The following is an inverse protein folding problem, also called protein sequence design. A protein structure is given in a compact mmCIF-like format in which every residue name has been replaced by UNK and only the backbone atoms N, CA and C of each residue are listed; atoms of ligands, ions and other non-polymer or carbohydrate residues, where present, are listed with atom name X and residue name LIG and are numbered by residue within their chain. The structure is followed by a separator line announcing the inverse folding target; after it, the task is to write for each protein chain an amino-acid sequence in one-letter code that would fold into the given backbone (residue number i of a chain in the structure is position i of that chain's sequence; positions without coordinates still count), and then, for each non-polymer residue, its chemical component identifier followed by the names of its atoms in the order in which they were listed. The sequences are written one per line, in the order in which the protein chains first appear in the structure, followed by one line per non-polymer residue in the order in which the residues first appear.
data_IF_752895888477
#
_entry.id   IF_752895888477
#
_cell.length_a   1.000
_cell.length_b   1.000
_cell.length_c   1.000
_cell.angle_alpha   90.00
_cell.angle_beta   90.00
_cell.angle_gamma   90.00
#
_symmetry.space_group_name_H-M   'P 1'
#
loop_
_entity.id
_entity.type
_entity.pdbx_description
1 polymer ?
#
# COMPACT_ATOMS: atom_id res chain seq x y z
N UNK A 1 18.07 -42.43 -26.57
CA UNK A 1 17.17 -43.44 -27.78
C UNK A 1 15.35 -42.78 -27.37
N UNK A 2 14.83 -42.49 -28.65
CA UNK A 2 13.72 -42.32 -28.76
C UNK A 2 12.72 -41.62 -28.02
N UNK A 3 11.29 -41.02 -28.52
CA UNK A 3 11.52 -40.22 -29.93
C UNK A 3 9.84 -39.62 -29.47
N UNK A 4 10.06 -38.12 -29.96
CA UNK A 4 9.04 -37.19 -30.03
C UNK A 4 7.68 -37.88 -30.37
N UNK A 5 6.31 -37.15 -29.87
CA UNK A 5 4.92 -37.05 -30.95
C UNK A 5 4.97 -35.76 -30.68
N UNK A 6 4.52 -34.66 -31.53
CA UNK A 6 3.88 -33.55 -31.84
C UNK A 6 2.52 -34.19 -32.16
N UNK A 7 1.44 -33.13 -31.66
CA UNK A 7 0.30 -32.94 -32.39
C UNK A 7 -0.82 -31.89 -32.43
N UNK A 8 -0.46 -31.07 -33.77
CA UNK A 8 -0.92 -30.01 -34.21
C UNK A 8 -2.56 -30.33 -34.44
N UNK A 9 -2.82 -29.01 -34.29
CA UNK A 9 -4.68 -29.30 -34.78
C UNK A 9 -4.84 -27.71 -35.09
N UNK A 10 -5.22 -27.53 -36.29
CA UNK A 10 -5.55 -26.34 -37.02
C UNK A 10 -7.08 -26.37 -37.41
N UNK A 11 -8.08 -25.64 -37.28
CA UNK A 11 -9.20 -26.13 -37.96
C UNK A 11 -9.54 -24.75 -38.13
N UNK A 12 -9.32 -24.18 -39.60
CA UNK A 12 -10.08 -22.84 -40.27
C UNK A 12 -11.32 -23.34 -40.97
N UNK A 13 -12.28 -22.08 -40.99
CA UNK A 13 -13.47 -22.25 -41.46
C UNK A 13 -13.79 -20.86 -42.16
N UNK A 14 -13.99 -20.59 -43.38
CA UNK A 14 -13.88 -19.85 -44.77
C UNK A 14 -15.42 -18.72 -44.35
N UNK A 15 -14.73 -17.57 -45.19
CA UNK A 15 -15.88 -17.01 -45.32
C UNK A 15 -16.78 -17.04 -46.31
N UNK A 16 -18.04 -16.54 -46.17
CA UNK A 16 -19.02 -16.83 -47.48
C UNK A 16 -19.76 -15.05 -47.36
N UNK A 17 -19.14 -14.29 -48.83
CA UNK A 17 -20.14 -13.06 -49.21
C UNK A 17 -21.16 -13.51 -50.12
N UNK A 18 -22.43 -12.61 -50.25
CA UNK A 18 -23.44 -12.77 -51.07
C UNK A 18 -23.84 -11.25 -51.33
N UNK A 19 -23.49 -10.99 -52.15
CA UNK A 19 -23.92 -9.63 -52.67
C UNK A 19 -25.45 -9.63 -54.12
N UNK A 20 -26.48 -8.68 -53.40
CA UNK A 20 -27.16 -8.65 -54.64
C UNK A 20 -27.36 -6.94 -54.64
N UNK A 21 -27.50 -6.61 -55.37
CA UNK A 21 -28.06 -5.18 -56.00
C UNK A 21 -29.69 -5.19 -56.90
N UNK A 22 -30.00 -4.45 -56.24
CA UNK A 22 -31.40 -4.18 -57.06
C UNK A 22 -32.16 -2.55 -56.98
N UNK A 23 -32.59 -1.32 -57.60
CA UNK A 23 -32.61 -0.21 -57.46
C UNK A 23 -33.90 -0.33 -57.61
N UNK A 24 -34.70 0.85 -57.54
CA UNK A 24 -35.84 1.74 -58.17
C UNK A 24 -36.40 2.97 -57.17
N UNK A 25 -35.72 4.09 -57.74
CA UNK A 25 -37.28 5.42 -57.09
C UNK A 25 -38.54 5.76 -57.85
N UNK A 26 -39.06 6.72 -57.43
CA UNK A 26 -39.79 7.23 -56.68
C UNK A 26 -41.73 7.02 -56.43
N UNK A 27 -41.96 7.41 -55.57
CA UNK A 27 -43.15 8.28 -55.44
C UNK A 27 -43.48 9.02 -54.28
N UNK A 28 -44.40 10.13 -54.16
CA UNK A 28 -44.42 11.28 -53.36
C UNK A 28 -45.64 10.88 -52.23
N UNK A 29 -45.42 11.77 -51.78
CA UNK A 29 -46.48 12.88 -50.16
C UNK A 29 -47.40 11.66 -49.74
N UNK A 30 -47.40 11.98 -48.64
CA UNK A 30 -48.90 12.66 -47.98
C UNK A 30 -48.48 12.86 -46.76
N UNK A 31 -48.38 13.85 -45.67
CA UNK A 31 -48.23 14.41 -44.62
C UNK A 31 -49.61 13.84 -43.59
N UNK A 32 -49.45 13.51 -42.52
CA UNK A 32 -50.52 14.07 -41.48
C UNK A 32 -49.70 13.55 -40.47
N UNK A 33 -50.79 13.97 -39.15
CA UNK A 33 -50.27 15.42 -38.13
C UNK A 33 -49.69 14.54 -37.00
N UNK A 34 -48.80 15.19 -36.31
CA UNK A 34 -48.17 14.91 -35.48
C UNK A 34 -48.71 14.42 -34.15
N UNK A 35 -48.35 13.41 -33.29
CA UNK A 35 -48.72 12.89 -32.19
C UNK A 35 -47.95 13.87 -31.11
N UNK A 36 -47.92 14.18 -29.92
CA UNK A 36 -47.10 14.73 -28.96
C UNK A 36 -45.89 13.58 -28.33
N UNK A 37 -45.31 14.33 -28.23
CA UNK A 37 -44.03 13.43 -27.47
C UNK A 37 -44.36 13.00 -26.30
N UNK A 38 -44.25 11.97 -25.72
CA UNK A 38 -44.21 11.19 -24.79
C UNK A 38 -42.51 10.85 -24.34
N UNK A 39 -42.29 12.05 -23.57
CA UNK A 39 -40.84 12.55 -22.19
C UNK A 39 -41.12 11.02 -21.62
N UNK A 40 -40.25 10.30 -22.18
CA UNK A 40 -39.77 8.92 -21.04
C UNK A 40 -38.74 9.88 -20.42
N UNK A 41 -39.41 10.21 -18.85
CA UNK A 41 -38.05 10.20 -18.23
C UNK A 41 -37.25 8.93 -18.29
N UNK A 42 -36.28 8.56 -18.91
CA UNK A 42 -35.26 7.59 -18.42
C UNK A 42 -35.12 7.55 -16.64
N UNK A 43 -35.48 6.72 -16.13
CA UNK A 43 -35.21 6.36 -14.61
C UNK A 43 -33.65 6.17 -14.63
N UNK A 44 -32.73 6.98 -14.35
CA UNK A 44 -31.10 6.37 -13.99
C UNK A 44 -31.72 5.46 -12.82
N UNK A 45 -31.39 4.12 -13.40
CA UNK A 45 -30.98 2.93 -12.56
C UNK A 45 -29.89 3.66 -11.61
N UNK A 46 -29.91 3.94 -10.56
CA UNK A 46 -28.94 4.33 -9.39
C UNK A 46 -28.26 2.82 -9.62
N UNK A 47 -26.90 2.90 -9.53
CA UNK A 47 -25.61 1.99 -9.52
C UNK A 47 -26.12 1.40 -7.76
N UNK A 48 -26.01 0.06 -7.91
CA UNK A 48 -26.41 -0.67 -6.59
C UNK A 48 -25.54 0.17 -5.25
N UNK A 49 -26.00 0.98 -4.20
CA UNK A 49 -25.04 1.41 -3.76
C UNK A 49 -23.78 0.26 -3.30
N UNK A 50 -22.61 1.08 -3.10
CA UNK A 50 -21.38 0.15 -2.37
C UNK A 50 -21.38 0.01 -1.24
N UNK A 51 -21.44 -1.68 -0.51
CA UNK A 51 -21.45 -2.05 0.46
C UNK A 51 -20.63 -0.98 1.58
N UNK A 52 -21.02 -0.38 2.37
CA UNK A 52 -20.51 0.20 3.79
C UNK A 52 -19.46 -0.66 3.92
N UNK A 53 -18.17 -0.53 4.33
CA UNK A 53 -17.04 -0.99 4.69
C UNK A 53 -16.93 -0.56 6.56
N UNK A 54 -17.27 0.66 6.55
CA UNK A 54 -18.04 1.00 8.65
C UNK A 54 -19.12 -0.07 8.54
N UNK A 55 -20.03 0.03 7.71
CA UNK A 55 -20.99 -1.38 8.76
C UNK A 55 -20.94 -2.72 8.52
N UNK A 56 -20.02 -3.35 7.40
CA UNK A 56 -19.55 -4.31 7.72
C UNK A 56 -18.73 -4.68 8.84
N UNK A 57 -17.52 -3.90 8.92
CA UNK A 57 -16.42 -3.74 10.46
C UNK A 57 -17.74 -4.18 11.72
N UNK A 58 -19.05 -2.76 11.46
CA UNK A 58 -19.59 -2.67 12.89
C UNK A 58 -20.44 -3.70 13.07
N UNK A 59 -20.91 -4.93 11.95
CA UNK A 59 -21.55 -6.16 11.62
C UNK A 59 -20.86 -7.21 12.28
N UNK A 60 -19.46 -7.19 12.09
CA UNK A 60 -18.60 -8.10 12.22
C UNK A 60 -17.83 -8.32 14.35
N UNK A 61 -18.22 -6.93 14.36
CA UNK A 61 -17.60 -6.20 15.90
C UNK A 61 -15.97 -5.93 15.59
N UNK A 62 -15.44 -6.03 14.64
CA UNK A 62 -13.39 -5.81 14.56
C UNK A 62 -13.22 -5.31 13.18
N UNK A 63 -12.30 -4.23 13.52
CA UNK A 63 -11.63 -3.94 12.26
C UNK A 63 -10.17 -4.77 12.23
N UNK A 64 -9.77 -5.37 11.00
CA UNK A 64 -8.91 -6.59 11.02
C UNK A 64 -7.49 -5.51 10.11
N UNK A 65 -6.52 -5.00 10.92
CA UNK A 65 -5.72 -4.25 9.81
C UNK A 65 -4.52 -5.28 9.88
N UNK A 66 -3.91 -4.89 8.73
CA UNK A 66 -2.51 -5.58 7.85
C UNK A 66 -1.53 -5.08 7.86
N UNK A 67 -0.51 -5.44 8.98
CA UNK A 67 0.99 -4.98 9.08
C UNK A 67 2.28 -5.63 8.65
N UNK A 68 3.12 -5.44 8.77
CA UNK A 68 4.40 -6.39 8.78
C UNK A 68 5.35 -5.98 10.25
N UNK A 69 6.32 -6.63 10.67
CA UNK A 69 7.22 -5.92 11.92
C UNK A 69 7.68 -5.24 11.31
N UNK A 70 7.56 -3.79 11.94
CA UNK A 70 8.03 -2.31 11.75
C UNK A 70 8.08 -1.59 13.00
N UNK A 71 9.17 -1.84 13.78
CA UNK A 71 9.62 -0.76 15.22
C UNK A 71 10.36 0.69 14.24
N UNK A 72 8.91 1.77 15.08
CA UNK A 72 8.67 2.00 15.96
C UNK A 72 6.59 1.85 15.63
N UNK A 73 6.55 1.58 14.42
CA UNK A 73 5.19 1.66 14.01
C UNK A 73 3.94 0.74 14.57
N UNK A 74 4.53 -0.72 14.20
CA UNK A 74 4.02 -1.86 14.70
C UNK A 74 5.00 -2.84 14.78
N UNK A 75 4.99 -3.32 15.81
CA UNK A 75 6.11 -4.13 16.33
C UNK A 75 5.27 -5.43 17.64
N UNK A 76 5.91 -6.19 18.00
CA UNK A 76 5.71 -6.92 18.97
C UNK A 76 6.38 -7.25 20.00
N UNK A 77 6.12 -6.74 21.57
CA UNK A 77 6.66 -6.51 22.77
C UNK A 77 7.01 -8.30 23.06
N UNK A 78 7.67 -8.17 24.02
CA UNK A 78 8.22 -9.65 24.55
C UNK A 78 7.15 -10.90 24.81
N UNK A 79 5.85 -9.97 25.63
CA UNK A 79 4.64 -10.94 25.02
C UNK A 79 4.14 -11.55 23.97
N UNK A 80 4.47 -11.12 22.98
CA UNK A 80 4.00 -10.91 21.55
C UNK A 80 2.80 -10.10 21.06
N UNK A 81 2.39 -9.46 21.88
CA UNK A 81 1.48 -8.18 21.72
C UNK A 81 1.68 -7.17 20.26
N UNK A 82 1.07 -6.69 19.43
CA UNK A 82 1.38 -5.68 18.35
C UNK A 82 1.50 -4.30 19.36
N UNK A 83 2.18 -3.59 19.85
CA UNK A 83 2.54 -2.12 19.66
C UNK A 83 2.85 -1.25 19.12
N UNK A 84 2.68 -0.30 18.99
CA UNK A 84 3.89 0.96 18.05
C UNK A 84 2.50 1.64 18.23
N UNK A 85 3.08 2.90 17.12
CA UNK A 85 2.33 4.12 17.14
C UNK A 85 1.30 4.21 16.12
N UNK A 86 1.14 3.28 15.13
CA UNK A 86 0.08 2.84 14.29
C UNK A 86 -0.92 1.58 14.65
N UNK A 87 0.18 0.69 15.15
CA UNK A 87 -0.93 -0.55 15.92
C UNK A 87 -1.79 0.51 17.20
N UNK A 88 -1.42 1.35 17.79
CA UNK A 88 -2.37 1.77 19.26
C UNK A 88 -3.16 2.55 18.41
N UNK A 89 -2.61 3.58 17.22
CA UNK A 89 -3.73 4.51 17.03
C UNK A 89 -4.73 3.65 16.05
N UNK A 90 -4.50 2.65 15.86
CA UNK A 90 -5.23 1.63 14.97
C UNK A 90 -6.68 0.94 15.65
N UNK A 91 -5.87 0.65 17.33
CA UNK A 91 -6.93 0.09 18.28
C UNK A 91 -7.73 1.57 18.59
N UNK A 92 -6.97 2.32 18.61
CA UNK A 92 -7.88 3.64 19.27
C UNK A 92 -9.18 4.00 18.30
N UNK A 93 -8.72 3.91 17.24
CA UNK A 93 -9.54 4.20 15.86
C UNK A 93 -10.94 3.07 15.88
N UNK A 94 -10.63 1.97 16.48
CA UNK A 94 -11.04 0.84 16.30
C UNK A 94 -12.31 0.85 17.21
N UNK A 95 -11.52 1.18 18.68
CA UNK A 95 -12.72 1.47 19.94
C UNK A 95 -13.33 2.67 19.76
N UNK A 96 -12.89 4.01 18.81
CA UNK A 96 -14.31 4.49 18.16
C UNK A 96 -15.22 4.54 17.88
N UNK A 97 -15.10 3.47 17.15
CA UNK A 97 -16.11 2.77 16.25
C UNK A 97 -16.93 1.83 16.65
N UNK A 98 -16.60 1.40 18.41
CA UNK A 98 -17.29 0.60 19.14
C UNK A 98 -16.84 -1.11 18.56
N UNK A 99 -15.85 -1.22 17.78
CA UNK A 99 -15.48 -2.46 17.45
C UNK A 99 -14.10 -2.72 18.31
N UNK A 100 -13.96 -3.91 18.15
CA UNK A 100 -12.54 -4.76 18.24
C UNK A 100 -11.53 -4.47 17.40
N UNK A 101 -10.20 -4.26 17.62
CA UNK A 101 -8.89 -4.37 16.40
C UNK A 101 -8.22 -5.55 16.80
N UNK A 102 -8.42 -6.47 15.30
CA UNK A 102 -7.55 -7.59 14.81
C UNK A 102 -6.16 -7.08 14.13
N UNK A 103 -4.94 -7.01 14.64
CA UNK A 103 -3.72 -6.49 14.13
C UNK A 103 -2.95 -8.09 13.43
N UNK A 104 -3.32 -8.12 12.45
CA UNK A 104 -2.49 -9.68 11.35
C UNK A 104 -1.20 -9.41 10.47
N UNK A 105 -0.26 -10.05 10.69
CA UNK A 105 0.77 -9.58 9.82
C UNK A 105 0.44 -10.26 8.30
N UNK A 106 0.61 -9.60 7.43
CA UNK A 106 0.71 -10.28 6.07
C UNK A 106 2.08 -9.83 5.56
N UNK A 107 2.57 -10.33 3.88
CA UNK A 107 3.51 -10.03 3.66
C UNK A 107 2.53 -8.56 2.46
N UNK A 108 3.66 -7.86 2.59
CA UNK A 108 3.91 -6.70 1.97
C UNK A 108 3.56 -6.50 0.48
N UNK A 109 3.93 -7.46 0.20
CA UNK A 109 3.86 -7.23 -1.82
C UNK A 109 2.51 -8.19 -2.11
N UNK A 110 1.72 -8.68 -0.85
CA UNK A 110 0.52 -8.52 -0.88
C UNK A 110 -0.86 -8.16 -0.27
N UNK A 111 -0.32 -7.15 -0.18
CA UNK A 111 -1.26 -5.76 0.93
C UNK A 111 -2.87 -5.76 0.06
N UNK A 112 -2.06 -5.22 -1.34
CA UNK A 112 -3.50 -4.64 -2.18
C UNK A 112 -4.90 -6.04 -2.29
N UNK A 113 -4.18 -7.19 -2.31
CA UNK A 113 -4.54 -8.24 -2.66
C UNK A 113 -5.40 -8.71 -1.45
N UNK A 114 -4.46 -8.90 -0.17
CA UNK A 114 -5.49 -9.46 0.70
C UNK A 114 -6.54 -8.50 1.51
N UNK A 115 -6.33 -6.98 0.80
CA UNK A 115 -7.66 -6.07 1.11
C UNK A 115 -8.89 -5.64 0.26
N UNK A 116 -8.29 -6.88 -1.22
CA UNK A 116 -9.45 -6.67 -1.73
C UNK A 116 -9.99 -8.10 -1.43
N UNK A 117 -9.35 -9.57 -1.44
CA UNK A 117 -9.75 -10.69 -0.94
C UNK A 117 -10.69 -10.37 0.27
N UNK A 118 -10.83 -8.91 1.08
CA UNK A 118 -11.57 -8.66 2.43
C UNK A 118 -10.72 -9.86 3.78
N UNK A 119 -9.55 -10.67 3.66
CA UNK A 119 -8.80 -10.96 4.62
C UNK A 119 -8.37 -9.57 6.10
N UNK A 120 -8.60 -8.49 5.06
CA UNK A 120 -8.09 -7.51 6.38
C UNK A 120 -8.78 -6.11 5.55
N UNK A 121 -9.03 -4.91 6.45
CA UNK A 121 -10.04 -4.08 6.34
C UNK A 121 -9.32 -2.46 5.91
N UNK A 122 -8.11 -2.66 6.61
CA UNK A 122 -7.15 -1.80 6.41
C UNK A 122 -5.58 -2.32 6.26
N UNK A 123 -4.92 -1.51 5.55
CA UNK A 123 -3.49 -1.70 5.86
C UNK A 123 -2.72 -0.34 6.66
N UNK A 124 -2.35 -0.58 7.42
CA UNK A 124 -1.93 0.54 8.34
C UNK A 124 -0.63 0.52 8.99
N UNK A 125 0.58 0.58 8.75
CA UNK A 125 1.82 0.05 8.86
C UNK A 125 2.89 1.16 8.09
N UNK A 126 3.20 2.42 8.73
CA UNK A 126 3.85 2.96 7.73
C UNK A 126 3.73 2.95 6.39
N UNK A 127 2.54 3.33 5.79
CA UNK A 127 2.61 2.67 4.04
C UNK A 127 3.00 4.00 3.48
N UNK A 128 3.56 4.01 2.86
CA UNK A 128 4.13 5.24 2.46
C UNK A 128 2.95 5.45 0.85
N UNK A 129 2.64 6.81 0.64
CA UNK A 129 1.57 7.14 -0.33
C UNK A 129 1.79 7.05 -1.91
N UNK A 130 2.38 6.12 -2.33
CA UNK A 130 3.15 6.02 -3.60
C UNK A 130 1.90 6.26 -4.80
N UNK A 131 2.30 6.48 -5.98
CA UNK A 131 1.09 6.02 -6.65
C UNK A 131 0.68 4.99 -7.21
N UNK A 132 1.26 4.01 -6.67
CA UNK A 132 0.05 2.40 -6.84
C UNK A 132 -0.46 2.79 -5.82
N UNK A 133 -0.07 2.81 -4.57
CA UNK A 133 -1.12 2.73 -3.46
C UNK A 133 -1.82 3.51 -3.55
N UNK A 134 -2.07 5.18 -4.30
CA UNK A 134 -3.11 5.64 -4.16
C UNK A 134 -3.95 5.57 -5.23
N UNK A 135 -3.67 4.86 -6.53
CA UNK A 135 -4.42 3.93 -7.39
C UNK A 135 -5.15 3.04 -7.32
N UNK A 136 -4.82 2.08 -6.56
CA UNK A 136 -5.51 0.58 -5.87
C UNK A 136 -6.42 1.05 -4.78
N UNK A 137 -5.99 1.67 -3.40
CA UNK A 137 -6.69 1.95 -2.38
C UNK A 137 -7.08 3.02 -2.64
N UNK A 138 -8.26 3.34 -1.82
CA UNK A 138 -8.59 5.08 -0.88
C UNK A 138 -7.86 5.04 0.40
N UNK A 139 -7.07 5.51 0.48
CA UNK A 139 -6.28 6.35 1.14
C UNK A 139 -6.86 7.13 2.41
N UNK A 140 -6.42 7.10 3.31
CA UNK A 140 -6.93 8.82 4.47
C UNK A 140 -5.77 9.69 4.20
N UNK A 141 -6.11 10.84 4.47
CA UNK A 141 -4.59 12.01 4.55
C UNK A 141 -3.22 11.23 5.13
N UNK A 142 -2.04 11.89 4.62
CA UNK A 142 -1.24 12.02 4.97
C UNK A 142 -0.87 12.30 6.49
N UNK A 143 -0.52 11.44 7.61
CA UNK A 143 -0.48 11.68 8.86
C UNK A 143 0.98 12.08 9.33
N UNK A 144 2.08 11.33 8.69
CA UNK A 144 3.26 11.23 9.31
C UNK A 144 4.39 11.71 7.95
N UNK A 145 5.22 11.98 8.17
CA UNK A 145 6.85 12.39 7.17
C UNK A 145 7.78 11.08 7.49
N UNK A 146 8.46 10.84 6.21
CA UNK A 146 9.47 10.09 6.24
C UNK A 146 10.04 9.84 4.97
N UNK A 147 11.23 9.35 5.08
CA UNK A 147 12.08 8.76 3.47
C UNK A 147 12.56 7.27 3.66
N UNK A 148 13.05 6.85 2.20
CA UNK A 148 13.80 5.81 2.27
C UNK A 148 15.14 6.19 2.01
N UNK A 149 15.96 5.33 3.16
CA UNK A 149 17.46 5.70 3.74
C UNK A 149 18.27 4.31 3.33
N UNK A 150 19.57 4.61 3.32
CA UNK A 150 20.39 3.64 2.99
C UNK A 150 20.97 3.05 4.31
N UNK A 151 20.99 1.96 5.15
CA UNK A 151 21.40 1.56 6.15
C UNK A 151 22.82 0.46 5.55
N UNK A 152 23.94 0.65 6.12
CA UNK A 152 25.17 0.29 5.91
C UNK A 152 26.27 -0.02 7.35
N UNK A 153 27.15 -1.20 7.06
CA UNK A 153 27.92 -1.08 8.43
C UNK A 153 29.12 0.35 8.34
N UNK A 154 28.98 0.54 9.83
CA UNK A 154 29.51 1.47 10.27
C UNK A 154 31.12 1.84 9.89
N UNK A 155 31.53 0.55 9.64
CA UNK A 155 33.67 0.24 9.22
C UNK A 155 33.04 0.91 7.51
N UNK A 156 32.57 0.73 7.05
CA UNK A 156 32.71 1.51 5.30
C UNK A 156 31.65 2.19 5.06
N UNK A 157 31.24 2.95 5.86
CA UNK A 157 30.09 3.89 5.68
C UNK A 157 30.30 5.47 5.08
N UNK A 158 32.09 5.59 5.30
CA UNK A 158 32.27 7.04 4.71
C UNK A 158 32.94 6.89 3.09
N UNK A 159 32.74 5.72 2.70
CA UNK A 159 32.81 5.12 0.98
C UNK A 159 31.65 4.82 0.39
N UNK A 160 30.13 5.46 1.18
CA UNK A 160 29.33 5.81 0.40
C UNK A 160 28.19 6.49 0.97
N UNK A 161 28.24 7.55 0.25
CA UNK A 161 27.55 8.93 0.74
C UNK A 161 27.36 9.48 -0.24
N UNK A 162 27.26 8.87 -1.56
CA UNK A 162 26.24 9.36 -2.32
C UNK A 162 25.67 8.18 -3.10
N UNK A 163 24.76 8.64 -3.94
CA UNK A 163 24.47 7.45 -5.41
C UNK A 163 24.99 6.91 -5.90
N UNK A 164 25.96 7.71 -6.32
CA UNK A 164 26.99 7.03 -7.14
C UNK A 164 27.41 6.00 -6.68
N UNK A 165 28.36 5.99 -5.60
CA UNK A 165 28.80 5.22 -4.55
C UNK A 165 28.09 4.17 -4.51
N UNK A 166 26.69 3.91 -4.01
CA UNK A 166 26.21 2.98 -4.35
C UNK A 166 25.89 1.82 -4.84
N UNK A 167 26.07 1.95 -6.29
CA UNK A 167 25.89 1.03 -8.01
C UNK A 167 26.34 -0.22 -7.60
N UNK A 168 27.43 -0.41 -6.91
CA UNK A 168 27.94 -2.23 -7.09
C UNK A 168 27.57 -2.54 -6.09
N UNK A 169 26.56 -2.41 -4.96
CA UNK A 169 26.67 -2.85 -3.98
C UNK A 169 25.05 -3.69 -3.68
N UNK A 170 24.89 -4.88 -2.96
CA UNK A 170 23.94 -5.58 -3.26
C UNK A 170 22.69 -5.29 -1.54
N UNK A 171 21.36 -4.82 -1.71
CA UNK A 171 20.79 -4.55 -1.00
C UNK A 171 19.75 -5.25 -0.55
N UNK A 172 19.32 -5.72 0.53
CA UNK A 172 18.40 -6.10 1.01
C UNK A 172 17.01 -4.69 1.06
N UNK A 173 15.77 -5.29 0.61
CA UNK A 173 15.03 -4.54 0.98
C UNK A 173 13.21 -5.31 0.91
N UNK A 174 12.62 -4.23 1.14
CA UNK A 174 11.60 -5.34 1.69
C UNK A 174 10.43 -5.65 0.13
N UNK A 175 9.88 -6.21 0.03
CA UNK A 175 9.22 -6.92 -1.32
C UNK A 175 8.24 -5.70 -1.49
N UNK A 176 8.01 -5.26 -2.44
CA UNK A 176 6.70 -4.62 -2.87
C UNK A 176 6.25 -3.08 -1.50
N UNK A 177 7.51 -2.62 -1.28
CA UNK A 177 7.70 -1.67 -0.76
C UNK A 177 8.25 -0.42 -1.55
N UNK A 178 8.22 1.04 -0.62
CA UNK A 178 8.48 1.89 -1.42
C UNK A 178 10.12 1.85 -1.54
N UNK A 179 10.73 1.15 -0.51
CA UNK A 179 12.51 0.57 -0.74
C UNK A 179 12.94 0.22 -1.90
N UNK A 180 11.76 -0.65 -2.26
CA UNK A 180 12.21 -1.36 -3.91
C UNK A 180 11.73 -0.38 -4.38
N UNK A 181 10.61 -0.08 -4.81
CA UNK A 181 10.30 1.11 -6.07
C UNK A 181 11.57 2.13 -5.72
N UNK A 182 11.99 2.91 -5.07
CA UNK A 182 13.41 3.35 -5.02
C UNK A 182 14.69 2.85 -5.42
N UNK A 183 14.51 1.92 -4.90
CA UNK A 183 16.16 1.08 -5.77
C UNK A 183 15.82 0.58 -7.34
N UNK A 184 14.66 0.53 -7.76
CA UNK A 184 14.71 0.15 -8.66
C UNK A 184 14.58 1.48 -10.01
N UNK A 185 14.20 3.06 -9.10
CA UNK A 185 14.04 3.77 -9.74
C UNK A 185 15.76 4.49 -9.88
N UNK A 186 16.61 4.56 -9.30
CA UNK A 186 18.31 4.44 -8.48
C UNK A 186 18.74 3.51 -9.75
N UNK A 187 18.18 1.75 -10.37
CA UNK A 187 19.21 1.07 -10.79
C UNK A 187 20.27 0.46 -9.63
N UNK A 188 19.44 -0.04 -8.13
CA UNK A 188 20.31 -0.43 -7.67
C UNK A 188 20.19 -1.84 -7.03
N UNK A 189 21.48 -2.66 -7.45
CA UNK A 189 21.26 -4.44 -7.31
C UNK A 189 20.33 -4.76 -5.70
N UNK A 190 19.42 -5.49 -5.86
CA UNK A 190 18.74 -5.90 -4.56
C UNK A 190 18.02 -6.96 -4.55
N UNK A 191 18.11 -7.57 -3.57
CA UNK A 191 17.02 -9.03 -2.93
C UNK A 191 15.61 -8.74 -2.50
N UNK A 192 15.18 -8.91 -2.42
CA UNK A 192 13.85 -8.53 -2.19
C UNK A 192 13.78 -9.59 -0.73
N UNK A 193 13.75 -9.18 0.33
CA UNK A 193 12.95 -10.03 1.37
C UNK A 193 12.04 -9.51 2.06
N UNK A 194 11.32 -10.37 3.56
CA UNK A 194 9.83 -10.59 3.70
C UNK A 194 9.34 -8.63 4.13
N UNK A 195 10.39 -8.77 5.40
CA UNK A 195 10.03 -7.31 6.22
C UNK A 195 11.65 -6.47 5.89
N UNK A 196 11.12 -5.38 6.31
CA UNK A 196 12.73 -4.47 6.79
C UNK A 196 13.06 -4.59 7.55
N UNK A 197 12.65 -5.51 8.84
CA UNK A 197 13.73 -5.73 9.70
C UNK A 197 14.72 -7.03 9.68
N UNK A 198 14.28 -7.67 8.34
CA UNK A 198 14.85 -8.79 7.48
C UNK A 198 16.25 -8.10 7.19
N UNK A 199 15.72 -6.87 6.46
CA UNK A 199 16.43 -6.61 5.29
C UNK A 199 17.90 -6.01 6.80
N UNK A 200 17.63 -5.03 8.26
CA UNK A 200 18.54 -4.95 9.23
C UNK A 200 19.35 -6.26 9.48
N UNK A 201 18.57 -7.58 9.34
CA UNK A 201 19.37 -8.22 9.66
C UNK A 201 20.50 -9.08 8.41
N UNK A 202 20.35 -9.26 7.54
CA UNK A 202 21.25 -9.43 6.25
C UNK A 202 21.89 -8.37 6.17
N UNK A 203 22.43 -7.21 6.22
CA UNK A 203 23.32 -6.43 6.58
C UNK A 203 24.17 -6.47 7.98
N UNK A 204 23.79 -6.59 8.96
CA UNK A 204 24.31 -7.01 9.92
C UNK A 204 24.60 -8.55 10.19
N UNK A 205 24.32 -9.74 8.98
CA UNK A 205 24.72 -10.81 9.06
C UNK A 205 26.09 -10.58 8.04
N UNK A 206 26.16 -9.81 7.15
CA UNK A 206 27.07 -9.82 6.08
C UNK A 206 26.56 -10.95 4.73
N UNK A 207 25.18 -10.59 4.54
CA UNK A 207 24.74 -11.43 3.39
C UNK A 207 24.36 -10.67 2.33
N UNK A 208 23.43 -9.43 3.07
CA UNK A 208 23.54 -8.12 2.04
C UNK A 208 24.57 -7.15 1.97
N UNK A 209 25.45 -6.28 1.43
CA UNK A 209 25.95 -4.84 1.63
C UNK A 209 25.15 -3.69 2.02
N UNK A 210 23.90 -3.76 2.07
CA UNK A 210 23.41 -2.55 2.30
C UNK A 210 22.26 -3.19 2.47
N UNK A 211 21.13 -2.09 3.27
CA UNK A 211 19.62 -1.99 3.06
C UNK A 211 18.81 -0.83 2.86
N UNK A 212 17.75 -0.35 2.44
CA UNK A 212 17.06 0.28 2.12
C UNK A 212 16.23 0.02 3.02
N UNK A 213 15.55 0.91 4.22
CA UNK A 213 14.40 0.92 4.82
C UNK A 213 14.12 2.27 4.90
N UNK A 214 13.05 2.69 6.03
CA UNK A 214 12.18 3.86 6.40
C UNK A 214 13.16 4.65 7.25
N UNK A 215 13.43 5.77 7.51
CA UNK A 215 14.02 6.24 8.38
C UNK A 215 13.49 6.63 9.23
N UNK A 216 12.19 6.06 9.77
CA UNK A 216 12.01 6.27 11.12
C UNK A 216 12.51 4.82 11.93
N UNK A 217 12.23 3.63 11.19
CA UNK A 217 12.82 2.41 11.41
C UNK A 217 14.25 2.54 11.86
N UNK A 218 14.94 3.08 10.72
CA UNK A 218 16.30 3.46 10.72
C UNK A 218 16.77 4.13 12.40
N UNK A 219 15.94 5.75 12.21
CA UNK A 219 16.37 6.08 13.56
C UNK A 219 15.97 4.91 14.97
N UNK A 220 15.13 4.60 15.27
CA UNK A 220 14.74 3.16 16.34
C UNK A 220 15.64 1.97 16.63
N UNK A 221 15.96 1.10 15.81
CA UNK A 221 16.98 0.21 15.38
C UNK A 221 18.28 0.87 14.92
N UNK A 222 19.01 1.59 14.28
CA UNK A 222 20.08 1.78 14.06
C UNK A 222 20.92 2.59 14.86
N UNK A 223 22.30 1.73 14.81
CA UNK A 223 23.31 2.97 15.54
C UNK A 223 23.33 2.37 16.94
N UNK A 224 24.07 3.28 17.85
CA UNK A 224 24.80 3.16 19.25
C UNK A 224 23.45 3.10 20.07
N UNK A 225 23.55 1.87 20.40
CA UNK A 225 22.76 1.71 22.07
C UNK A 225 21.38 0.99 21.34
N UNK A 226 21.26 0.70 20.47
CA UNK A 226 20.12 -0.13 19.48
C UNK A 226 20.51 -1.22 19.04
N UNK A 227 19.81 -1.96 18.70
CA UNK A 227 19.52 -3.51 17.96
C UNK A 227 21.14 -3.54 17.36
N UNK A 228 21.14 -2.61 16.54
CA UNK A 228 21.94 -2.67 15.42
C UNK A 228 23.32 -1.23 15.32
N UNK A 229 24.33 -1.87 16.88
CA UNK A 229 24.75 -0.82 17.46
C UNK A 229 26.23 -0.56 16.21
N UNK A 230 26.10 -1.43 15.45
CA UNK A 230 27.58 -1.83 14.14
C UNK A 230 27.24 -0.92 12.81
N UNK A 231 25.61 -0.73 12.59
CA UNK A 231 25.13 -0.71 11.17
C UNK A 231 25.03 1.52 11.67
N UNK A 232 24.74 2.09 10.51
CA UNK A 232 24.56 3.44 10.64
C UNK A 232 23.74 3.65 8.89
N UNK A 233 23.26 5.17 9.28
CA UNK A 233 22.89 5.27 7.72
C UNK A 233 23.46 6.39 7.01
N UNK A 234 23.45 6.55 5.76
CA UNK A 234 24.11 7.57 5.01
C UNK A 234 23.14 8.13 4.03
N UNK A 235 22.90 7.51 2.58
CA UNK A 235 21.90 8.41 1.78
C UNK A 235 20.71 8.56 2.11
N UNK A 236 20.06 9.35 2.17
CA UNK A 236 18.33 9.18 2.01
C UNK A 236 18.55 9.14 0.59
N UNK A 237 17.80 8.57 -0.17
CA UNK A 237 17.17 8.26 -1.54
C UNK A 237 15.60 9.26 -1.81
N UNK A 238 15.06 9.30 -1.14
CA UNK A 238 13.47 10.42 -1.44
C UNK A 238 13.10 11.01 0.29
N UNK A 239 11.97 11.56 -0.19
CA UNK A 239 10.80 12.00 0.81
C UNK A 239 9.56 11.74 0.59
N UNK A 240 8.92 11.44 1.59
CA UNK A 240 7.50 10.92 1.64
C UNK A 240 6.95 11.05 2.63
N UNK A 241 5.43 10.56 2.25
CA UNK A 241 4.23 10.69 3.68
C UNK A 241 3.61 9.40 3.99
N UNK A 242 3.63 9.17 4.83
CA UNK A 242 2.50 7.91 5.17
C UNK A 242 1.10 8.34 5.30
N UNK A 243 0.09 7.42 4.79
CA UNK A 243 -0.96 7.05 5.25
C UNK A 243 -1.87 5.80 5.38
N UNK A 244 -3.06 5.37 5.62
CA UNK A 244 -3.92 4.46 6.10
C UNK A 244 -4.55 3.72 4.74
N UNK A 245 -4.64 2.75 4.03
CA UNK A 245 -5.11 2.43 2.88
C UNK A 245 -6.26 1.36 3.01
N UNK A 246 -7.22 1.44 2.71
CA UNK A 246 -8.39 0.94 2.82
C UNK A 246 -9.18 0.39 1.09
N UNK A 247 -9.58 -0.22 0.97
CA UNK A 247 -10.42 -0.54 -0.31
C UNK A 247 -11.17 0.48 -1.01
N UNK A 248 -10.70 0.46 -2.41
CA UNK A 248 -10.96 1.17 -2.88
C UNK A 248 -12.29 1.88 -2.99
N UNK A 249 -12.67 3.28 -2.78
CA UNK A 249 -14.30 3.49 -2.88
C UNK A 249 -14.98 3.14 -0.75
N UNK A 250 -14.28 2.64 0.02
CA UNK A 250 -14.26 2.76 1.17
C UNK A 250 -14.53 4.10 1.74
N UNK A 251 -15.71 4.12 2.60
CA UNK A 251 -15.72 5.02 3.66
C UNK A 251 -15.19 4.99 5.05
N UNK A 252 -14.19 4.04 5.29
CA UNK A 252 -13.52 4.20 6.36
C UNK A 252 -11.87 5.40 6.65
N UNK A 253 -12.30 5.52 5.09
CA UNK A 253 -10.94 6.79 4.79
C UNK A 253 -11.27 7.94 5.42
N UNK A 254 -12.29 8.50 5.22
CA UNK A 254 -13.01 9.62 5.60
C UNK A 254 -13.09 9.70 7.03
N UNK A 255 -14.00 8.47 7.31
CA UNK A 255 -14.12 8.39 8.59
C UNK A 255 -12.24 8.43 10.30
N UNK A 256 -11.44 7.89 9.15
CA UNK A 256 -9.96 7.98 9.71
C UNK A 256 -9.57 9.31 9.61
N UNK A 257 -9.74 9.68 8.48
CA UNK A 257 -9.62 11.42 8.39
C UNK A 257 -9.99 12.26 9.94
N UNK A 258 -11.47 11.76 9.89
CA UNK A 258 -12.27 12.42 10.85
C UNK A 258 -11.31 12.40 12.24
N UNK A 259 -11.15 11.43 12.83
CA UNK A 259 -10.36 10.63 13.80
C UNK A 259 -9.45 11.13 14.22
N UNK A 260 -8.61 11.20 13.21
CA UNK A 260 -7.25 12.14 13.33
C UNK A 260 -7.02 13.59 13.53
N UNK A 261 -8.04 14.16 13.01
CA UNK A 261 -8.32 15.66 13.61
C UNK A 261 -8.57 15.68 15.11
N UNK A 262 -9.61 14.68 15.31
CA UNK A 262 -10.55 14.68 16.53
C UNK A 262 -9.11 14.26 17.49
N UNK A 263 -8.06 13.64 16.80
CA UNK A 263 -7.13 13.04 18.11
C UNK A 263 -5.84 14.03 18.13
N UNK A 264 -6.19 14.67 16.87
CA UNK A 264 -4.90 16.23 17.07
C UNK A 264 -5.36 17.09 17.76
N UNK A 265 -6.59 17.01 17.97
CA UNK A 265 -7.43 18.33 19.03
C UNK A 265 -7.44 18.02 20.26
N UNK A 266 -7.25 17.08 20.38
CA UNK A 266 -7.44 16.44 22.24
C UNK A 266 -6.12 16.23 22.37
N UNK A 267 -5.47 16.05 21.88
CA UNK A 267 -3.43 15.66 21.89
C UNK A 267 -3.15 14.51 22.28
N UNK A 268 -4.65 13.27 21.74
CA UNK A 268 -3.81 12.28 22.40
C UNK A 268 -3.17 11.50 21.02
N UNK A 269 -3.19 11.99 19.92
CA UNK A 269 -2.05 11.36 18.55
C UNK A 269 -0.76 11.90 18.78
N UNK A 270 -0.21 12.89 19.50
CA UNK A 270 0.68 13.56 19.97
C UNK A 270 1.41 13.06 20.85
N UNK A 271 0.63 12.62 22.16
CA UNK A 271 0.73 11.84 23.00
C UNK A 271 1.00 10.59 22.53
N UNK A 272 0.57 9.54 21.76
CA UNK A 272 1.51 8.36 21.09
C UNK A 272 2.18 8.59 20.60
N UNK A 273 2.37 9.79 19.44
CA UNK A 273 3.67 9.88 18.79
C UNK A 273 5.16 9.91 19.66
N UNK A 274 5.21 10.80 20.97
CA UNK A 274 6.17 10.58 22.25
C UNK A 274 6.22 9.76 22.60
N UNK A 275 5.54 8.78 22.86
CA UNK A 275 5.52 7.38 23.40
C UNK A 275 6.70 6.60 22.70
N UNK A 276 6.24 6.37 21.06
CA UNK A 276 6.98 5.84 20.26
C UNK A 276 8.16 6.76 20.04
N UNK A 277 8.59 8.06 19.94
CA UNK A 277 9.77 8.83 19.43
C UNK A 277 9.21 9.44 18.22
N UNK A 278 8.10 8.95 17.82
CA UNK A 278 7.89 9.94 16.36
C UNK A 278 7.61 11.29 16.18
N UNK A 279 7.24 11.89 17.27
CA UNK A 279 6.18 13.25 17.71
C UNK A 279 7.00 14.41 16.01
N UNK A 280 8.21 14.09 15.95
CA UNK A 280 9.27 15.30 15.01
C UNK A 280 8.58 14.58 13.84
N UNK A 281 8.14 13.39 13.01
CA UNK A 281 7.70 12.97 11.67
C UNK A 281 5.97 13.99 11.25
N UNK A 282 5.62 14.00 12.64
CA UNK A 282 3.94 13.82 12.55
C UNK A 282 3.93 15.32 11.52
N UNK A 283 2.79 15.18 10.42
CA UNK A 283 2.11 16.44 10.21
C UNK A 283 1.19 16.99 10.81
N UNK A 284 1.61 18.23 10.25
CA UNK A 284 0.22 19.33 11.80
C UNK A 284 -1.39 19.25 10.95
#
# INVERSE_FOLDING_TARGET
MKKTITTFFALTFAAAVLSACGGSKPAETTAAPAAPAATEAAAQAEAPAAESDMEAIKANGKLVVGVTDFEPMDYKDDAGNWIGFDADMAKAFAASLGVDCEIVEIDWDNKILELDGKTIDCVWNGMTLTDEVKSAMECSKAYCNNAQIVVIKSDVADQYQTVESLKDLTFAVEAGSAGQEVAEENELNFTPVKAQADALMEVAAGTSDAAIIDSLMAAAMVGEGTGYANLTYTVGLNSEEYGVGFRKGSDLAAALDDFFAASKADGSLMKCAEEYGVQAAMID
#
